data_IF_669644935726
#
_entry.id   IF_669644935726
#
_cell.length_a   1.000
_cell.length_b   1.000
_cell.length_c   1.000
_cell.angle_alpha   90.00
_cell.angle_beta   90.00
_cell.angle_gamma   90.00
#
_symmetry.space_group_name_H-M   'P 1'
#
loop_
_entity.id
_entity.type
_entity.pdbx_description
1 polymer ?
#
# COMPACT_ATOMS: atom_id res chain seq x y z
N UNK A 1 3.61 -4.52 -22.76
CA UNK A 1 4.16 -3.15 -22.21
C UNK A 1 3.32 -1.65 -22.76
N UNK A 2 2.93 -2.11 -23.83
CA UNK A 2 1.98 -1.14 -24.50
C UNK A 2 0.88 -0.84 -23.82
N UNK A 3 0.12 -1.76 -23.63
CA UNK A 3 -1.15 -1.63 -23.09
C UNK A 3 -0.73 -1.30 -21.51
N UNK A 4 -0.01 -1.73 -20.73
CA UNK A 4 0.40 -1.17 -19.71
C UNK A 4 0.85 0.78 -19.24
N UNK A 5 1.23 0.86 -20.59
CA UNK A 5 1.43 2.49 -20.32
C UNK A 5 0.56 3.25 -20.85
N UNK A 6 -0.03 2.85 -21.55
CA UNK A 6 -1.43 3.09 -22.18
C UNK A 6 -2.52 3.32 -21.00
N UNK A 7 -2.94 2.50 -20.05
CA UNK A 7 -3.10 2.30 -18.83
C UNK A 7 -2.87 3.69 -17.51
N UNK A 8 -1.86 3.23 -17.61
CA UNK A 8 -1.33 4.44 -16.54
C UNK A 8 -0.97 6.23 -17.28
N UNK A 9 -1.15 6.26 -18.68
CA UNK A 9 -0.68 7.48 -19.40
C UNK A 9 -1.17 8.54 -18.52
N UNK A 10 -2.61 8.43 -18.10
CA UNK A 10 -3.22 9.35 -17.02
C UNK A 10 -2.69 10.06 -16.17
N UNK A 11 -1.98 9.48 -15.06
CA UNK A 11 -1.63 9.13 -14.00
C UNK A 11 -0.44 10.15 -13.40
N UNK A 12 -0.44 10.64 -12.67
CA UNK A 12 0.84 11.75 -12.47
C UNK A 12 2.13 11.37 -12.31
N UNK A 13 3.00 11.76 -13.02
CA UNK A 13 4.50 11.42 -13.16
C UNK A 13 5.54 12.25 -12.55
N UNK A 14 6.60 11.56 -11.73
CA UNK A 14 7.66 12.06 -11.47
C UNK A 14 8.56 12.43 -12.53
N UNK A 15 9.31 13.83 -12.35
CA UNK A 15 10.93 13.72 -13.05
C UNK A 15 11.46 12.83 -13.64
N UNK A 16 11.63 11.80 -12.80
CA UNK A 16 12.44 10.78 -13.26
C UNK A 16 11.76 10.05 -14.64
N UNK A 17 10.09 10.38 -14.64
CA UNK A 17 9.45 9.48 -15.48
C UNK A 17 9.00 8.02 -14.80
N UNK A 18 8.58 8.37 -13.22
CA UNK A 18 8.08 7.16 -12.71
C UNK A 18 6.51 7.72 -12.64
N UNK A 19 5.10 7.15 -12.51
CA UNK A 19 4.11 7.04 -12.48
C UNK A 19 3.67 6.86 -11.29
N UNK A 20 2.59 7.51 -10.56
CA UNK A 20 2.06 7.04 -9.27
C UNK A 20 0.53 7.45 -9.23
N UNK A 21 0.31 6.78 -8.00
CA UNK A 21 -1.20 7.01 -7.61
C UNK A 21 -1.23 6.75 -6.37
N UNK A 22 -2.06 7.56 -5.48
CA UNK A 22 -2.22 7.56 -4.05
C UNK A 22 -3.78 7.38 -3.61
N UNK A 23 -3.91 6.05 -2.77
CA UNK A 23 -5.09 5.38 -2.33
C UNK A 23 -5.78 5.72 -1.33
N UNK A 24 -5.10 6.21 -0.48
CA UNK A 24 -5.09 6.89 1.23
C UNK A 24 -4.67 8.52 1.29
N UNK A 25 -5.19 9.11 1.73
CA UNK A 25 -4.92 10.77 1.71
C UNK A 25 -4.59 10.21 4.00
N UNK A 26 -3.42 11.24 3.87
CA UNK A 26 -2.84 10.85 5.65
C UNK A 26 -2.82 12.58 5.99
N UNK A 27 -3.59 12.61 6.69
CA UNK A 27 -3.58 14.06 7.85
C UNK A 27 -2.93 14.04 8.64
N UNK A 28 -1.63 14.34 9.09
CA UNK A 28 -0.61 14.03 10.45
C UNK A 28 -1.32 15.57 11.19
N UNK A 29 -1.25 15.24 12.30
CA UNK A 29 -1.81 16.66 13.46
C UNK A 29 -0.79 17.82 13.20
N UNK A 30 0.40 17.40 12.72
CA UNK A 30 1.37 18.73 12.72
C UNK A 30 0.96 19.47 11.34
N UNK A 31 -0.03 19.03 10.33
CA UNK A 31 -0.30 20.15 9.27
C UNK A 31 -1.36 20.60 9.79
N UNK A 32 -2.21 20.12 10.38
CA UNK A 32 -3.42 20.81 10.64
C UNK A 32 -3.82 22.12 12.07
N UNK A 33 -2.32 21.64 12.84
CA UNK A 33 -2.79 22.40 13.92
C UNK A 33 -4.00 22.61 15.13
N UNK A 34 -4.54 23.03 14.95
CA UNK A 34 -5.82 23.16 16.15
C UNK A 34 -6.86 22.45 15.41
N UNK A 35 -6.85 22.33 14.22
CA UNK A 35 -8.02 21.32 13.10
C UNK A 35 -8.02 20.10 14.00
N UNK A 36 -9.32 20.11 14.14
CA UNK A 36 -10.04 19.03 14.44
C UNK A 36 -9.98 18.21 12.90
N UNK A 37 -9.89 16.52 13.12
CA UNK A 37 -10.34 15.89 11.93
C UNK A 37 -11.80 15.05 12.25
N UNK A 38 -12.19 15.03 10.94
CA UNK A 38 -13.53 14.23 10.56
C UNK A 38 -13.01 13.00 10.86
N UNK A 39 -14.50 12.35 10.89
CA UNK A 39 -14.31 10.34 11.55
C UNK A 39 -13.81 10.15 9.99
N UNK A 40 -14.11 10.59 8.54
CA UNK A 40 -13.63 9.87 7.85
C UNK A 40 -12.08 10.15 7.66
N UNK A 41 -11.47 11.25 7.95
CA UNK A 41 -9.96 11.34 8.20
C UNK A 41 -9.46 10.45 9.20
N UNK A 42 -9.98 10.24 10.58
CA UNK A 42 -9.25 9.55 11.73
C UNK A 42 -9.58 8.08 11.22
N UNK A 43 -10.37 7.68 10.09
CA UNK A 43 -10.55 6.61 10.42
C UNK A 43 -9.01 6.43 8.77
N UNK A 44 -9.28 6.71 7.83
CA UNK A 44 -7.80 6.66 6.89
C UNK A 44 -6.75 6.85 8.03
N UNK A 45 -6.60 7.93 8.81
CA UNK A 45 -5.35 7.96 9.62
C UNK A 45 -4.89 6.67 10.13
N UNK A 46 -5.75 5.85 11.36
CA UNK A 46 -5.56 4.78 12.01
C UNK A 46 -4.94 3.85 11.00
N UNK A 47 -6.07 3.72 10.16
CA UNK A 47 -5.94 2.49 9.10
C UNK A 47 -4.26 2.59 8.58
N UNK A 48 -3.26 3.46 8.31
CA UNK A 48 -2.16 3.58 8.42
C UNK A 48 -0.84 3.42 8.80
N UNK A 49 -1.36 4.40 10.48
CA UNK A 49 -0.86 3.99 11.45
C UNK A 49 -0.80 2.56 12.06
N UNK A 50 -2.21 1.63 12.38
CA UNK A 50 -2.45 0.07 12.42
C UNK A 50 -1.60 -0.68 11.60
N UNK A 51 -1.54 -0.32 10.70
CA UNK A 51 -0.78 -1.05 8.94
C UNK A 51 1.15 -0.64 9.35
N UNK A 52 1.45 0.41 9.99
CA UNK A 52 2.58 0.19 10.31
C UNK A 52 2.99 -0.29 11.34
N UNK A 53 2.07 -0.66 12.27
CA UNK A 53 2.33 -1.49 13.59
C UNK A 53 3.56 -1.17 14.22
N UNK A 54 3.71 -0.29 14.22
CA UNK A 54 5.55 0.29 15.16
C UNK A 54 4.76 1.20 15.97
N UNK A 55 3.94 1.70 16.47
CA UNK A 55 3.04 2.23 17.76
C UNK A 55 2.54 1.59 18.52
N UNK A 56 3.59 0.99 19.77
CA UNK A 56 2.78 1.00 20.99
C UNK A 56 1.35 0.74 21.22
N UNK A 57 0.42 2.05 20.47
CA UNK A 57 -0.53 1.94 20.91
C UNK A 57 -1.64 0.97 20.06
N UNK A 58 -0.91 0.39 18.73
CA UNK A 58 -1.32 -0.61 18.17
C UNK A 58 -1.31 -2.01 18.53
N UNK A 59 -2.34 -2.73 18.80
CA UNK A 59 -2.68 -3.87 19.20
C UNK A 59 -2.29 -4.78 17.88
N UNK A 60 -2.18 -6.06 18.59
CA UNK A 60 -1.77 -7.27 16.99
C UNK A 60 -2.93 -7.24 16.52
N UNK A 61 -4.47 -7.17 16.96
CA UNK A 61 -5.93 -7.44 16.06
C UNK A 61 -6.08 -6.19 15.35
N UNK A 62 -5.40 -4.80 16.02
CA UNK A 62 -5.63 -3.68 15.10
C UNK A 62 -5.21 -3.57 14.02
N UNK A 63 -3.84 -4.47 13.84
CA UNK A 63 -2.61 -4.55 12.78
C UNK A 63 -3.17 -5.44 11.93
N UNK A 64 -3.60 -6.49 12.03
CA UNK A 64 -4.03 -7.65 11.65
C UNK A 64 -5.41 -7.07 11.01
N UNK A 65 -6.24 -6.28 11.23
CA UNK A 65 -7.77 -5.87 10.44
C UNK A 65 -6.84 -4.86 9.50
N UNK A 66 -6.09 -3.93 10.25
CA UNK A 66 -5.40 -2.67 9.06
C UNK A 66 -4.79 -3.38 8.17
N UNK A 67 -3.78 -4.56 8.00
CA UNK A 67 -3.13 -5.57 6.78
C UNK A 67 -4.58 -5.85 6.05
N UNK A 68 -5.50 -6.85 6.67
CA UNK A 68 -6.50 -6.99 5.66
C UNK A 68 -7.27 -6.31 4.81
N UNK A 69 -7.42 -4.90 5.60
CA UNK A 69 -8.16 -3.63 4.61
C UNK A 69 -7.42 -3.39 3.27
N UNK A 70 -6.10 -2.98 4.13
CA UNK A 70 -4.73 -2.58 2.78
C UNK A 70 -4.86 -3.55 1.60
N UNK A 71 -5.03 -5.09 1.99
CA UNK A 71 -4.75 -5.80 1.07
C UNK A 71 -6.02 -5.64 0.25
N UNK A 72 -7.34 -5.52 0.68
CA UNK A 72 -8.40 -5.32 -0.21
C UNK A 72 -8.39 -4.33 -0.76
N UNK A 73 -8.07 -2.84 -0.55
CA UNK A 73 -7.78 -1.75 -1.23
C UNK A 73 -6.97 -1.82 -2.37
N UNK A 74 -5.71 -2.20 -2.16
CA UNK A 74 -4.90 -2.54 -3.65
C UNK A 74 -5.20 -3.65 -4.38
N UNK A 75 -5.53 -4.53 -3.95
CA UNK A 75 -5.98 -5.69 -4.71
C UNK A 75 -6.94 -5.01 -5.68
N UNK A 76 -8.13 -4.14 -5.04
CA UNK A 76 -8.96 -3.34 -6.19
C UNK A 76 -9.06 -2.77 -6.90
N UNK A 77 -7.86 -1.90 -6.25
CA UNK A 77 -7.01 -0.96 -7.22
C UNK A 77 -6.46 -1.63 -8.22
N UNK A 78 -5.75 -2.51 -7.92
CA UNK A 78 -5.04 -3.24 -9.16
C UNK A 78 -5.53 -4.20 -9.88
N UNK A 79 -6.66 -4.73 -9.85
CA UNK A 79 -7.47 -5.23 -10.67
C UNK A 79 -8.59 -4.21 -11.35
N UNK A 80 -8.94 -2.89 -11.03
CA UNK A 80 -9.56 -2.20 -11.83
C UNK A 80 -8.32 -1.90 -12.63
N UNK A 81 -7.57 -1.09 -12.37
CA UNK A 81 -6.48 -0.48 -13.16
C UNK A 81 -5.71 -1.26 -14.41
N UNK A 82 -5.65 -2.51 -13.80
CA UNK A 82 -4.62 -3.72 -14.84
C UNK A 82 -5.93 -4.64 -15.56
N UNK A 83 -6.49 -5.02 -14.62
CA UNK A 83 -7.37 -5.96 -14.80
C UNK A 83 -6.61 -7.89 -14.68
N UNK A 84 -6.81 -8.33 -16.59
CA UNK A 84 -5.52 -9.91 -16.54
C UNK A 84 -4.24 -9.16 -17.08
N UNK A 85 -4.28 -7.64 -17.37
CA UNK A 85 -2.71 -8.04 -17.54
C UNK A 85 -1.87 -7.08 -16.21
N UNK A 86 -2.58 -7.36 -15.20
CA UNK A 86 -1.70 -7.44 -13.79
C UNK A 86 -1.32 -8.86 -14.01
N UNK A 87 -1.16 -9.78 -14.30
CA UNK A 87 -0.05 -11.37 -14.30
C UNK A 87 0.88 -10.94 -14.88
N UNK A 88 1.48 -9.96 -15.74
CA UNK A 88 2.56 -9.43 -16.57
C UNK A 88 3.23 -8.51 -15.36
N UNK A 89 2.97 -7.79 -14.62
CA UNK A 89 3.52 -7.05 -13.67
C UNK A 89 4.05 -7.55 -12.50
N UNK A 90 5.36 -7.12 -11.52
CA UNK A 90 5.88 -7.36 -10.96
C UNK A 90 5.59 -6.38 -9.24
N UNK A 91 4.88 -7.07 -8.22
CA UNK A 91 4.41 -6.41 -7.19
C UNK A 91 5.63 -6.18 -6.14
N UNK A 92 6.11 -5.23 -5.68
CA UNK A 92 7.01 -4.78 -4.84
C UNK A 92 6.73 -3.66 -3.52
N UNK A 93 7.50 -3.75 -2.48
CA UNK A 93 7.00 -3.00 -1.51
C UNK A 93 8.21 -2.28 -1.23
N UNK A 94 8.31 -1.51 -1.15
CA UNK A 94 9.60 -0.43 -0.23
C UNK A 94 9.78 -0.84 1.25
N UNK A 95 10.54 -1.31 1.63
CA UNK A 95 10.80 -1.53 2.46
C UNK A 95 11.09 -0.92 4.18
N UNK A 96 10.68 -0.85 4.78
CA UNK A 96 10.98 -0.20 6.06
C UNK A 96 12.56 -0.60 6.31
N UNK A 97 12.73 0.57 7.58
CA UNK A 97 14.28 0.58 8.04
C UNK A 97 14.82 -0.66 8.77
N UNK A 98 14.06 -1.27 9.21
CA UNK A 98 14.30 -2.44 10.05
C UNK A 98 13.23 -3.58 9.31
N UNK A 99 14.39 -4.83 9.47
CA UNK A 99 13.82 -6.00 8.57
C UNK A 99 12.46 -6.49 9.40
N UNK A 100 12.08 -6.32 11.28
CA UNK A 100 10.97 -6.83 11.43
C UNK A 100 9.80 -5.67 10.86
N UNK A 101 9.98 -4.66 10.88
CA UNK A 101 8.94 -3.78 10.62
C UNK A 101 8.49 -4.21 8.66
N UNK A 102 9.36 -4.83 8.56
CA UNK A 102 9.31 -4.61 6.89
C UNK A 102 8.38 -6.42 6.53
N UNK A 103 8.95 -7.56 7.36
CA UNK A 103 8.06 -8.55 7.71
C UNK A 103 7.28 -8.35 8.16
N UNK A 104 6.72 -7.59 9.19
CA UNK A 104 5.21 -7.28 9.87
C UNK A 104 4.39 -6.74 8.94
N UNK A 105 4.65 -5.69 8.36
CA UNK A 105 3.99 -5.01 7.67
C UNK A 105 3.72 -5.84 5.89
N UNK A 106 4.75 -6.29 5.10
CA UNK A 106 4.39 -6.58 4.31
C UNK A 106 4.62 -7.82 3.54
N UNK A 107 5.40 -9.04 4.48
CA UNK A 107 5.22 -10.32 4.08
C UNK A 107 3.77 -11.40 4.00
N UNK A 108 3.00 -10.70 4.52
CA UNK A 108 1.86 -11.33 4.27
C UNK A 108 0.78 -10.35 3.71
N UNK A 109 1.09 -9.13 3.23
CA UNK A 109 0.47 -8.19 2.55
C UNK A 109 1.07 -8.68 0.99
N UNK A 110 2.43 -9.03 0.63
CA UNK A 110 2.70 -8.98 -0.83
C UNK A 110 2.05 -10.47 -1.40
N UNK A 111 1.90 -11.14 -0.16
CA UNK A 111 1.81 -12.70 -0.70
C UNK A 111 0.19 -12.69 -0.89
N UNK A 112 -0.57 -11.97 -0.20
CA UNK A 112 -2.07 -12.17 -0.41
C UNK A 112 -2.10 -11.31 -1.84
N UNK A 113 -1.95 -10.01 -1.96
CA UNK A 113 -2.19 -9.23 -3.08
C UNK A 113 -1.78 -9.86 -4.41
N UNK A 114 -0.60 -10.57 -4.55
CA UNK A 114 0.08 -11.40 -5.50
C UNK A 114 -0.34 -12.49 -5.88
N UNK A 115 -1.28 -13.44 -4.96
CA UNK A 115 -2.19 -14.13 -5.30
C UNK A 115 -3.49 -13.74 -5.58
N UNK A 116 -3.98 -12.64 -5.44
CA UNK A 116 -5.64 -12.39 -5.81
C UNK A 116 -5.25 -11.38 -6.80
N UNK A 117 -4.06 -11.08 -7.62
CA UNK A 117 -3.98 -10.17 -8.81
C UNK A 117 -3.48 -11.25 -10.02
N UNK A 118 -2.33 -12.16 -9.55
CA UNK A 118 -1.97 -12.90 -10.25
C UNK A 118 -0.23 -11.93 -10.48
N UNK A 119 -0.09 -10.86 -9.70
CA UNK A 119 1.20 -10.62 -10.15
C UNK A 119 2.22 -11.25 -9.33
N UNK A 120 3.66 -11.05 -10.31
CA UNK A 120 5.23 -11.61 -9.66
C UNK A 120 5.36 -10.81 -8.34
N UNK A 121 5.51 -11.68 -6.90
CA UNK A 121 5.60 -11.22 -5.73
C UNK A 121 7.22 -11.42 -5.82
N UNK A 122 7.67 -10.09 -5.69
CA UNK A 122 8.83 -9.58 -5.61
C UNK A 122 9.87 -10.21 -4.00
N UNK A 123 8.76 -10.08 -3.15
CA UNK A 123 8.97 -9.80 -1.75
C UNK A 123 10.72 -11.02 -1.08
N UNK A 124 10.25 -12.39 -1.60
CA UNK A 124 11.33 -13.19 -1.24
C UNK A 124 12.67 -12.84 -2.20
N UNK A 125 12.88 -12.15 -3.17
CA UNK A 125 14.38 -11.57 -3.49
C UNK A 125 14.99 -10.50 -3.22
N UNK A 126 14.18 -9.92 -1.87
CA UNK A 126 14.73 -8.72 -1.21
C UNK A 126 15.49 -9.58 0.04
N UNK A 127 17.29 -8.97 0.04
CA UNK A 127 17.42 -8.94 1.16
C UNK A 127 18.09 -8.17 2.44
N UNK A 128 17.99 -8.61 3.61
CA UNK A 128 17.76 -7.58 4.58
C UNK A 128 18.64 -7.77 5.59
#
# INVERSE_FOLDING_TARGET
MEEISTKIASWPCLNNGIHYKWLVDYAAFSAFGTFELSAEEWEKRDLIVNFKGNSELTTEIDHQQAVGKAIDLVTDFIKKSFGETASSLTFACIPASLRQHTERRFKLFSEQVCTQTGMENAYPAFSF
#
